data_IF_945098483898
#
_entry.id   IF_945098483898
#
_cell.length_a   1.000
_cell.length_b   1.000
_cell.length_c   1.000
_cell.angle_alpha   90.00
_cell.angle_beta   90.00
_cell.angle_gamma   90.00
#
_symmetry.space_group_name_H-M   'P 1'
#
loop_
_entity.id
_entity.type
_entity.pdbx_description
1 polymer ?
#
# COMPACT_ATOMS: atom_id res chain seq x y z
N UNK A 1 -8.05 41.87 9.38
CA UNK A 1 -8.89 40.73 10.49
C UNK A 1 -9.15 39.73 10.10
N UNK A 2 -8.07 38.79 10.00
CA UNK A 2 -8.58 37.65 9.22
C UNK A 2 -8.32 36.36 10.44
N UNK A 3 -9.82 35.94 10.65
CA UNK A 3 -10.30 34.77 11.53
C UNK A 3 -9.40 33.56 11.02
N UNK A 4 -8.41 33.78 12.54
CA UNK A 4 -7.30 32.31 12.86
C UNK A 4 -7.99 31.52 12.51
N UNK A 5 -8.26 29.94 12.03
CA UNK A 5 -8.81 29.33 11.93
C UNK A 5 -8.07 28.53 13.31
N UNK A 6 -8.84 27.97 14.22
CA UNK A 6 -8.56 27.33 15.64
C UNK A 6 -8.09 25.94 14.94
N UNK A 7 -6.69 25.98 15.62
CA UNK A 7 -6.01 23.99 14.90
C UNK A 7 -6.57 23.38 15.84
N UNK A 8 -7.34 22.59 14.98
CA UNK A 8 -8.26 21.62 16.31
C UNK A 8 -7.20 20.18 16.75
N UNK A 9 -5.48 20.67 16.88
CA UNK A 9 -5.02 19.70 17.69
C UNK A 9 -4.49 19.77 18.82
N UNK A 10 -5.30 20.40 20.25
CA UNK A 10 -4.88 19.58 21.26
C UNK A 10 -4.66 18.33 21.17
N UNK A 11 -4.20 17.12 20.20
CA UNK A 11 -4.97 16.29 19.43
C UNK A 11 -4.03 15.02 19.67
N UNK A 12 -5.22 13.68 19.84
CA UNK A 12 -4.51 12.38 20.05
C UNK A 12 -3.30 12.44 19.50
N UNK A 13 -1.80 11.52 19.42
CA UNK A 13 -1.15 11.38 18.49
C UNK A 13 -1.75 10.21 17.63
N UNK A 14 -0.97 11.03 16.35
CA UNK A 14 -1.08 10.12 15.29
C UNK A 14 0.63 9.38 15.11
N UNK A 15 0.31 7.96 15.04
CA UNK A 15 1.28 6.70 14.44
C UNK A 15 1.48 6.36 13.21
N UNK A 16 2.44 6.37 12.74
CA UNK A 16 2.29 5.22 11.63
C UNK A 16 2.44 3.87 12.22
N UNK A 17 1.39 3.07 11.76
CA UNK A 17 0.88 1.84 12.04
C UNK A 17 1.37 0.45 11.24
N UNK A 18 2.46 -0.03 11.24
CA UNK A 18 2.88 -1.24 10.38
C UNK A 18 2.60 -2.12 11.15
N UNK A 19 1.29 -3.13 10.08
CA UNK A 19 1.11 -4.44 10.73
C UNK A 19 0.86 -5.24 9.54
N UNK A 20 0.41 -6.64 9.56
CA UNK A 20 0.26 -7.59 8.81
C UNK A 20 -1.06 -7.77 8.53
N UNK A 21 -1.48 -7.31 6.86
CA UNK A 21 -3.11 -7.62 6.70
C UNK A 21 -3.48 -8.47 6.85
N UNK A 22 -3.24 -9.66 6.45
CA UNK A 22 -3.59 -11.28 6.53
C UNK A 22 -3.46 -11.49 7.80
N UNK A 23 -3.20 -10.87 9.27
CA UNK A 23 -3.78 -11.22 10.35
C UNK A 23 -4.50 -10.34 11.41
N UNK A 24 -5.85 -10.19 10.61
CA UNK A 24 -6.88 -9.43 11.63
C UNK A 24 -7.27 -9.64 12.68
N UNK A 25 -7.51 -10.85 12.98
CA UNK A 25 -7.45 -10.90 14.41
C UNK A 25 -6.42 -10.23 15.58
N UNK A 26 -5.20 -11.22 14.97
CA UNK A 26 -3.75 -10.60 15.57
C UNK A 26 -3.85 -9.25 16.14
N UNK A 27 -3.94 -8.34 14.75
CA UNK A 27 -3.81 -7.03 14.54
C UNK A 27 -5.29 -6.25 15.98
N UNK A 28 -6.03 -6.54 15.72
CA UNK A 28 -7.36 -6.07 16.45
C UNK A 28 -7.26 -6.45 18.10
N UNK A 29 -6.82 -7.80 18.50
CA UNK A 29 -6.17 -8.24 19.44
C UNK A 29 -5.56 -7.24 20.44
N UNK A 30 -3.73 -6.77 19.86
CA UNK A 30 -2.79 -5.76 20.20
C UNK A 30 -3.44 -4.14 19.86
N UNK A 31 -4.21 -3.74 19.14
CA UNK A 31 -4.99 -2.89 19.35
C UNK A 31 -6.24 -2.43 19.88
N UNK A 32 -6.58 -3.35 20.85
CA UNK A 32 -7.39 -3.11 22.08
C UNK A 32 -6.69 -2.96 23.23
N UNK A 33 -5.42 -3.72 23.45
CA UNK A 33 -4.72 -3.53 24.01
C UNK A 33 -3.77 -2.02 23.89
N UNK A 34 -3.62 -1.77 22.97
CA UNK A 34 -2.46 -0.30 22.94
C UNK A 34 -4.05 0.94 23.26
N UNK A 35 -5.24 0.88 22.70
CA UNK A 35 -6.39 1.89 23.25
C UNK A 35 -6.72 1.58 24.44
N UNK A 36 -6.96 0.83 25.12
CA UNK A 36 -7.00 0.45 26.57
C UNK A 36 -5.38 1.18 27.49
N UNK A 37 -4.50 1.99 27.20
CA UNK A 37 -3.64 2.36 27.44
C UNK A 37 -3.82 3.98 27.58
N UNK A 38 -3.56 4.39 25.90
CA UNK A 38 -3.79 5.73 25.91
C UNK A 38 -4.70 5.36 23.90
N UNK A 39 -5.74 6.17 23.61
CA UNK A 39 -6.11 6.24 22.36
C UNK A 39 -5.06 6.95 21.68
N UNK A 40 -4.38 6.36 20.13
CA UNK A 40 -4.29 6.92 18.69
C UNK A 40 -4.95 6.71 17.99
N UNK A 41 -4.22 7.68 17.12
CA UNK A 41 -4.53 6.88 15.81
C UNK A 41 -3.29 7.50 14.70
N UNK A 42 -4.26 6.58 13.40
CA UNK A 42 -2.81 6.27 11.92
C UNK A 42 -3.83 6.52 11.02
N UNK A 43 -2.60 7.03 10.12
CA UNK A 43 -3.44 6.98 8.54
C UNK A 43 -2.80 5.68 7.70
N UNK A 44 -3.40 5.74 6.96
CA UNK A 44 -3.29 4.45 5.72
C UNK A 44 -3.66 4.99 4.50
N UNK A 45 -3.00 4.01 3.66
CA UNK A 45 -3.60 4.08 2.34
C UNK A 45 -3.87 2.68 1.54
N UNK A 46 -5.28 3.31 1.16
CA UNK A 46 -6.56 2.15 0.63
C UNK A 46 -5.78 2.79 -0.87
N UNK A 47 -6.06 0.92 -1.20
CA UNK A 47 -6.36 0.53 -3.10
C UNK A 47 -5.59 1.49 -3.82
N UNK A 48 -4.24 1.86 -3.71
CA UNK A 48 -3.26 2.35 -4.82
C UNK A 48 -2.83 1.87 -5.68
N UNK A 49 -3.00 1.69 -6.95
CA UNK A 49 -2.54 0.87 -7.78
C UNK A 49 -1.40 1.32 -8.14
N UNK A 50 -0.43 1.38 -7.10
CA UNK A 50 0.68 2.27 -7.60
C UNK A 50 1.59 2.43 -5.61
N UNK A 51 2.67 1.81 -5.55
CA UNK A 51 2.98 1.82 -4.24
C UNK A 51 4.23 3.06 -4.78
N UNK A 52 4.06 4.31 -4.07
CA UNK A 52 5.22 5.66 -4.41
C UNK A 52 6.18 5.29 -2.94
N UNK A 53 7.45 4.88 -2.57
CA UNK A 53 8.05 5.09 -1.53
C UNK A 53 8.40 6.33 -0.94
N UNK A 54 8.01 7.32 -1.84
CA UNK A 54 8.60 8.79 -1.67
C UNK A 54 7.35 9.21 -0.58
N UNK A 55 5.74 8.44 -1.24
CA UNK A 55 4.58 8.59 -0.51
C UNK A 55 4.89 8.14 1.27
N UNK A 56 5.36 7.05 1.31
CA UNK A 56 5.86 5.86 2.24
C UNK A 56 6.36 6.62 3.60
N UNK A 57 7.55 7.00 2.84
CA UNK A 57 8.30 8.30 3.51
C UNK A 57 7.86 9.26 4.55
N UNK A 58 6.70 9.90 3.22
CA UNK A 58 6.28 11.47 3.83
C UNK A 58 5.61 10.69 5.26
N UNK A 59 4.86 9.69 4.85
CA UNK A 59 3.77 9.25 5.76
C UNK A 59 4.49 9.17 7.18
N UNK A 60 5.62 8.17 6.83
CA UNK A 60 6.61 7.70 7.97
C UNK A 60 6.73 8.74 8.74
N UNK A 61 7.05 10.27 8.07
CA UNK A 61 8.01 11.63 7.95
C UNK A 61 6.56 12.18 9.30
N UNK A 62 5.63 12.01 8.63
CA UNK A 62 4.37 12.64 9.16
C UNK A 62 3.96 12.55 10.83
N UNK A 63 4.59 11.03 10.78
CA UNK A 63 3.54 10.65 12.14
C UNK A 63 4.77 10.98 13.15
N UNK A 64 4.31 10.85 14.86
CA UNK A 64 4.27 11.53 15.82
C UNK A 64 5.50 10.21 16.21
N UNK A 65 5.08 9.04 16.21
CA UNK A 65 5.67 7.70 16.60
C UNK A 65 5.56 6.41 15.84
N UNK A 66 6.20 5.43 16.04
CA UNK A 66 5.84 3.98 15.27
C UNK A 66 5.52 3.20 16.01
N UNK A 67 4.23 2.18 15.47
CA UNK A 67 3.86 1.10 15.97
C UNK A 67 3.82 0.03 14.85
N UNK A 68 4.10 -1.12 15.45
CA UNK A 68 4.92 -2.21 14.63
C UNK A 68 3.99 -3.56 15.17
N UNK A 69 2.99 -4.53 14.41
CA UNK A 69 2.14 -5.38 15.20
C UNK A 69 2.55 -6.57 13.88
N UNK A 70 3.02 -7.50 14.00
CA UNK A 70 3.95 -8.47 13.11
C UNK A 70 3.58 -9.52 13.43
N UNK A 71 2.64 -9.87 13.67
CA UNK A 71 2.23 -11.99 13.90
C UNK A 71 2.69 -12.88 12.38
N UNK A 72 3.08 -13.69 13.08
CA UNK A 72 3.36 -15.14 11.66
C UNK A 72 2.41 -15.74 11.35
N UNK A 73 1.51 -15.78 10.38
CA UNK A 73 0.92 -17.12 10.36
C UNK A 73 1.15 -18.05 10.31
N UNK A 74 0.34 -19.58 10.57
CA UNK A 74 0.19 -20.55 10.68
C UNK A 74 0.53 -21.07 11.67
N UNK A 75 0.84 -22.45 12.52
CA UNK A 75 0.82 -23.48 13.70
C UNK A 75 2.01 -22.36 14.44
N UNK A 76 1.62 -22.08 15.72
CA UNK A 76 2.71 -22.05 16.49
C UNK A 76 3.89 -22.63 17.05
N UNK A 77 3.86 -23.75 16.26
CA UNK A 77 5.22 -24.77 16.27
C UNK A 77 5.58 -24.84 15.52
N UNK A 78 5.44 -23.92 14.33
CA UNK A 78 6.23 -24.07 12.81
C UNK A 78 7.21 -23.66 12.98
N UNK A 79 7.85 -24.71 11.96
CA UNK A 79 9.11 -24.22 11.66
C UNK A 79 9.83 -23.28 10.50
N UNK A 80 10.22 -22.34 10.33
CA UNK A 80 10.67 -21.53 9.26
C UNK A 80 12.01 -21.49 8.59
N UNK A 81 12.73 -21.14 7.45
CA UNK A 81 13.94 -21.44 7.48
C UNK A 81 14.01 -19.67 7.53
N UNK A 82 15.42 -19.50 7.66
CA UNK A 82 15.32 -17.90 7.72
C UNK A 82 15.47 -17.09 6.44
N UNK A 83 14.99 -17.67 5.06
CA UNK A 83 14.74 -16.70 3.93
C UNK A 83 13.40 -17.07 3.70
N UNK A 84 12.66 -17.65 4.46
CA UNK A 84 11.27 -17.97 4.49
C UNK A 84 10.69 -16.62 5.15
N UNK A 85 11.34 -16.69 6.54
CA UNK A 85 10.96 -15.39 7.70
C UNK A 85 11.62 -14.06 7.38
N UNK A 86 12.08 -13.60 6.39
CA UNK A 86 13.07 -12.69 5.94
C UNK A 86 11.78 -12.19 4.47
N UNK A 87 11.42 -13.01 3.61
CA UNK A 87 10.60 -12.80 2.73
C UNK A 87 9.45 -12.34 3.88
N UNK A 88 8.25 -12.98 4.50
CA UNK A 88 7.60 -13.29 4.97
C UNK A 88 7.62 -12.00 5.94
N UNK A 89 8.24 -11.40 6.67
CA UNK A 89 8.83 -10.00 7.08
C UNK A 89 9.16 -8.86 6.15
N UNK A 90 9.45 -8.80 5.01
CA UNK A 90 10.64 -8.01 3.86
C UNK A 90 9.35 -6.68 3.98
N UNK A 91 8.76 -6.50 3.91
CA UNK A 91 7.54 -5.00 3.64
C UNK A 91 7.33 -4.63 5.35
N UNK A 92 7.33 -5.21 6.23
CA UNK A 92 7.73 -4.76 7.81
C UNK A 92 8.97 -4.19 8.06
N UNK A 93 10.33 -5.07 7.46
CA UNK A 93 11.58 -4.33 8.34
C UNK A 93 11.66 -3.14 7.01
N UNK A 94 11.12 -2.82 6.10
CA UNK A 94 10.90 -1.73 5.02
C UNK A 94 10.86 -0.86 5.60
N UNK A 95 9.55 -0.92 6.35
CA UNK A 95 8.77 0.34 7.42
C UNK A 95 9.43 0.44 8.82
N UNK A 96 9.97 -0.39 9.31
CA UNK A 96 10.49 -0.08 10.46
C UNK A 96 12.31 0.32 10.00
N UNK A 97 12.80 -0.01 8.70
CA UNK A 97 14.04 0.80 8.47
C UNK A 97 13.60 2.33 7.79
N UNK A 98 12.29 2.34 7.69
CA UNK A 98 12.13 3.89 7.47
C UNK A 98 11.96 4.83 8.53
N UNK A 99 11.45 4.53 9.62
CA UNK A 99 11.14 4.53 10.88
C UNK A 99 12.37 5.00 12.00
N UNK A 100 13.68 4.52 11.67
CA UNK A 100 14.68 4.05 12.36
C UNK A 100 16.01 5.31 11.26
N UNK A 101 15.43 5.30 10.38
CA UNK A 101 16.16 6.71 9.76
C UNK A 101 15.54 7.92 9.83
N UNK A 102 14.04 8.04 9.92
CA UNK A 102 12.77 9.26 10.47
C UNK A 102 13.54 9.78 12.15
N UNK A 103 14.14 8.95 12.38
CA UNK A 103 14.44 9.04 14.38
C UNK A 103 13.07 8.74 14.97
N UNK A 104 12.10 7.88 14.50
CA UNK A 104 10.89 7.74 14.83
C UNK A 104 10.88 6.55 16.45
N UNK A 105 11.13 7.55 17.55
CA UNK A 105 10.39 6.40 18.86
C UNK A 105 9.84 4.93 17.92
N UNK A 106 9.80 3.98 18.58
CA UNK A 106 9.36 2.73 17.44
C UNK A 106 8.81 2.06 19.11
N UNK A 107 7.42 1.36 18.80
CA UNK A 107 7.48 0.00 19.60
C UNK A 107 7.07 -0.91 18.94
N UNK A 108 7.29 -2.41 18.50
CA UNK A 108 7.25 -2.99 17.93
C UNK A 108 6.61 -4.53 19.13
N UNK A 109 5.75 -5.12 18.24
CA UNK A 109 5.37 -6.20 19.01
C UNK A 109 5.26 -7.53 17.91
N UNK A 110 6.14 -8.25 17.94
CA UNK A 110 6.42 -9.59 16.96
C UNK A 110 6.18 -10.86 17.14
N UNK A 111 6.04 -12.04 16.82
CA UNK A 111 6.07 -13.17 16.90
C UNK A 111 7.52 -13.69 17.26
N UNK A 112 7.84 -14.38 18.17
CA UNK A 112 9.35 -14.50 18.62
C UNK A 112 9.51 -15.74 17.42
N UNK A 113 8.98 -15.93 16.51
CA UNK A 113 9.46 -17.02 15.48
C UNK A 113 10.31 -16.13 14.21
N UNK A 114 10.00 -14.35 15.07
CA UNK A 114 10.82 -13.49 13.90
C UNK A 114 11.94 -13.22 14.29
N UNK A 115 12.28 -13.45 15.15
CA UNK A 115 13.62 -13.19 15.77
C UNK A 115 14.77 -13.14 15.35
N UNK A 116 15.06 -14.20 14.52
CA UNK A 116 16.15 -14.34 13.37
C UNK A 116 16.02 -13.85 12.44
N UNK A 117 14.97 -13.26 11.90
CA UNK A 117 14.66 -12.32 10.84
C UNK A 117 14.94 -10.79 10.98
N UNK A 118 14.28 -10.50 12.04
CA UNK A 118 14.18 -9.29 13.12
C UNK A 118 15.20 -8.48 13.17
N UNK A 119 16.03 -7.54 13.05
CA UNK A 119 16.85 -6.59 14.28
C UNK A 119 16.55 -5.07 13.99
N UNK A 120 16.72 -4.34 14.90
CA UNK A 120 16.36 -3.06 14.68
C UNK A 120 17.87 -2.36 16.04
N UNK A 121 17.69 -1.05 15.89
CA UNK A 121 18.87 -0.65 16.88
C UNK A 121 18.14 -0.13 18.23
N UNK A 122 19.55 -0.56 19.72
CA UNK A 122 18.68 -0.50 20.83
C UNK A 122 17.68 0.61 21.10
N UNK A 123 17.61 1.51 20.49
CA UNK A 123 16.08 2.75 20.84
C UNK A 123 14.77 2.40 20.40
N UNK A 124 15.04 1.04 19.41
CA UNK A 124 13.65 0.66 19.27
C UNK A 124 12.92 -0.52 20.20
N UNK A 125 11.94 -0.74 20.37
CA UNK A 125 11.64 -1.03 21.86
C UNK A 125 10.72 -2.77 20.86
N UNK A 126 12.00 -3.59 20.86
CA UNK A 126 11.30 -5.01 19.95
C UNK A 126 10.78 -5.47 21.52
N UNK A 127 9.32 -5.91 21.25
CA UNK A 127 8.63 -6.74 21.83
C UNK A 127 8.06 -8.09 21.47
N UNK A 128 8.97 -9.22 21.56
CA UNK A 128 8.77 -10.99 21.26
C UNK A 128 7.55 -11.44 21.77
N UNK A 129 6.70 -12.38 21.27
CA UNK A 129 5.80 -12.45 21.88
C UNK A 129 5.53 -14.14 21.36
N UNK A 130 5.28 -15.30 22.00
CA UNK A 130 4.85 -16.78 22.25
C UNK A 130 3.67 -16.92 21.42
N UNK A 131 3.64 -17.00 19.95
CA UNK A 131 1.83 -17.20 19.53
C UNK A 131 0.75 -18.06 20.35
N UNK A 132 1.14 -18.77 21.24
CA UNK A 132 0.05 -19.99 22.29
C UNK A 132 -0.44 -18.55 22.92
N UNK A 133 0.46 -17.46 23.40
CA UNK A 133 -0.23 -16.79 24.61
C UNK A 133 -1.44 -15.91 24.13
N UNK A 134 -1.81 -15.63 22.84
CA UNK A 134 -2.79 -14.99 22.82
C UNK A 134 -4.10 -15.31 22.61
N UNK A 135 -3.82 -16.98 23.02
CA UNK A 135 -5.20 -17.76 23.68
C UNK A 135 -5.16 -18.30 24.76
N UNK A 136 -4.42 -18.14 25.41
CA UNK A 136 -4.10 -18.08 27.23
C UNK A 136 -4.91 -17.62 27.77
N UNK A 137 -5.87 -16.37 27.47
CA UNK A 137 -6.77 -15.35 28.26
C UNK A 137 -5.76 -15.40 29.10
N UNK A 138 -6.48 -14.94 30.49
CA UNK A 138 -6.47 -14.49 31.73
C UNK A 138 -4.86 -15.24 32.53
N UNK A 139 -4.37 -16.20 32.19
CA UNK A 139 -3.28 -16.97 32.22
C UNK A 139 -2.22 -16.21 31.27
N UNK A 140 -2.07 -15.23 30.75
CA UNK A 140 -1.57 -14.74 29.54
C UNK A 140 -0.39 -13.30 30.29
N UNK A 141 0.82 -13.43 30.23
CA UNK A 141 1.77 -12.57 31.10
C UNK A 141 1.95 -11.16 29.97
N UNK A 142 1.35 -11.66 28.48
CA UNK A 142 1.31 -10.75 27.25
C UNK A 142 0.30 -9.28 27.39
N UNK A 143 -0.45 -9.41 27.74
CA UNK A 143 -1.33 -8.17 28.10
C UNK A 143 -0.15 -6.88 28.99
N UNK A 144 0.33 -7.37 29.78
CA UNK A 144 0.63 -6.26 30.40
C UNK A 144 1.79 -6.52 30.23
N UNK A 145 2.78 -7.09 29.75
CA UNK A 145 3.97 -7.13 28.75
C UNK A 145 3.71 -5.86 27.40
N UNK A 146 2.60 -5.69 26.91
CA UNK A 146 1.89 -5.24 26.15
C UNK A 146 1.84 -3.87 26.28
N UNK A 147 0.86 -3.36 27.65
CA UNK A 147 0.93 -2.44 28.33
C UNK A 147 2.03 -1.55 29.04
N UNK A 148 2.69 -2.11 29.08
CA UNK A 148 4.20 -1.56 29.72
C UNK A 148 5.45 -0.98 28.67
N UNK A 149 5.30 -1.93 27.60
CA UNK A 149 6.23 -1.46 26.28
C UNK A 149 5.18 -0.38 26.06
N UNK A 150 3.90 -0.28 26.01
CA UNK A 150 3.64 0.68 25.12
C UNK A 150 3.40 1.98 25.91
N UNK A 151 3.22 1.87 26.91
CA UNK A 151 3.45 3.22 28.01
C UNK A 151 4.59 3.94 27.87
N UNK A 152 5.81 2.95 27.82
CA UNK A 152 7.01 3.61 27.70
C UNK A 152 7.39 3.70 26.70
N UNK A 153 6.92 3.37 25.60
CA UNK A 153 6.74 4.65 24.07
C UNK A 153 5.41 6.11 24.37
N UNK A 154 4.95 5.68 24.77
CA UNK A 154 3.82 6.81 25.17
C UNK A 154 5.04 8.32 25.35
N UNK A 155 5.60 7.63 26.76
CA UNK A 155 6.18 8.59 27.63
C UNK A 155 7.28 8.94 26.71
N UNK A 156 7.83 8.36 26.06
CA UNK A 156 9.29 8.90 25.17
C UNK A 156 8.30 9.93 23.96
N UNK A 157 7.32 9.18 23.52
CA UNK A 157 6.85 10.53 22.27
C UNK A 157 6.39 11.75 22.80
N UNK A 158 5.85 11.42 24.09
CA UNK A 158 5.26 12.88 24.86
C UNK A 158 6.57 13.42 25.61
N UNK A 159 7.54 12.97 26.05
CA UNK A 159 8.55 13.96 26.25
C UNK A 159 9.25 14.23 25.14
N UNK A 160 9.40 13.82 23.81
CA UNK A 160 10.17 14.41 22.35
C UNK A 160 8.83 15.58 21.69
N UNK A 161 7.71 15.48 21.79
CA UNK A 161 7.13 16.74 21.17
C UNK A 161 7.19 17.54 21.76
N UNK A 162 7.27 18.95 20.75
CA UNK A 162 7.33 20.12 21.95
C UNK A 162 5.87 20.61 22.18
N UNK A 163 5.73 21.35 22.90
CA UNK A 163 4.46 21.90 23.50
C UNK A 163 3.55 22.77 22.59
N UNK A 164 4.43 23.21 21.69
CA UNK A 164 3.72 24.33 20.68
C UNK A 164 3.79 24.60 19.29
N UNK A 165 4.45 23.57 18.87
CA UNK A 165 4.24 23.39 17.38
C UNK A 165 4.82 21.47 16.97
N UNK A 166 3.83 20.73 16.37
CA UNK A 166 4.34 20.03 15.53
C UNK A 166 4.65 20.41 14.24
N UNK A 167 5.82 20.31 13.74
CA UNK A 167 6.53 21.08 12.46
C UNK A 167 5.09 19.99 11.40
N UNK A 168 4.71 20.71 10.63
CA UNK A 168 3.75 20.68 9.70
C UNK A 168 4.48 20.36 8.26
N UNK A 169 4.60 19.37 7.92
CA UNK A 169 5.20 19.37 6.20
C UNK A 169 3.79 19.53 5.56
N UNK A 170 3.91 20.62 5.40
CA UNK A 170 2.34 21.02 4.49
C UNK A 170 2.71 21.83 3.77
N UNK A 171 4.17 22.38 3.78
CA UNK A 171 4.67 23.54 2.77
C UNK A 171 4.54 23.81 1.34
N UNK A 172 3.96 22.06 0.91
CA UNK A 172 3.68 22.03 -0.21
C UNK A 172 4.80 22.30 -1.63
N UNK A 173 6.27 22.32 -0.60
CA UNK A 173 7.40 22.79 -1.61
C UNK A 173 8.08 21.78 -1.62
N UNK A 174 8.56 21.34 -3.05
CA UNK A 174 9.57 19.92 -3.56
C UNK A 174 11.29 20.90 -3.79
N UNK A 175 11.81 19.95 -4.03
CA UNK A 175 13.29 20.77 -4.36
C UNK A 175 13.84 19.74 -5.38
N UNK A 176 14.37 20.48 -6.43
CA UNK A 176 14.63 19.97 -7.31
C UNK A 176 16.09 20.21 -7.78
N UNK A 177 17.04 18.89 -8.10
CA UNK A 177 18.00 19.13 -8.05
C UNK A 177 18.30 17.90 -9.44
N UNK A 178 18.77 18.89 -10.57
CA UNK A 178 18.76 18.33 -11.86
C UNK A 178 20.32 18.73 -12.51
N UNK A 179 20.78 17.54 -12.74
CA UNK A 179 22.50 17.53 -13.25
C UNK A 179 22.15 18.92 -14.46
N UNK A 180 23.62 18.85 -14.70
CA UNK A 180 23.81 19.48 -15.55
C UNK A 180 23.76 19.37 -17.12
N UNK A 181 24.05 18.39 -17.39
CA UNK A 181 23.41 17.30 -18.31
C UNK A 181 21.83 17.30 -18.75
N UNK A 182 21.11 17.01 -17.63
CA UNK A 182 20.04 17.07 -18.04
C UNK A 182 19.12 18.50 -17.50
N UNK A 183 19.67 19.43 -17.41
CA UNK A 183 19.15 20.65 -16.82
C UNK A 183 18.22 21.03 -17.64
N UNK A 184 19.01 21.55 -19.09
CA UNK A 184 18.28 22.11 -19.89
C UNK A 184 17.29 21.43 -20.33
N UNK A 185 16.76 20.24 -20.73
CA UNK A 185 15.78 18.98 -21.11
C UNK A 185 14.81 19.05 -20.13
N UNK A 186 14.92 18.78 -19.12
CA UNK A 186 13.66 18.55 -17.86
C UNK A 186 12.96 19.58 -17.19
N UNK A 187 14.67 20.45 -16.16
CA UNK A 187 13.76 21.14 -15.18
C UNK A 187 12.89 22.34 -15.32
N UNK A 188 12.22 23.00 -16.39
CA UNK A 188 11.28 24.03 -16.85
C UNK A 188 9.95 22.79 -16.75
N UNK A 189 10.21 21.35 -17.65
CA UNK A 189 8.98 20.59 -17.80
C UNK A 189 8.74 19.85 -15.90
N UNK A 190 9.61 19.46 -15.69
CA UNK A 190 8.69 19.44 -14.18
C UNK A 190 8.34 20.24 -13.19
N UNK A 191 9.30 21.19 -13.61
CA UNK A 191 8.65 22.69 -12.56
C UNK A 191 7.19 22.77 -12.99
N UNK A 192 6.84 22.97 -14.61
CA UNK A 192 5.72 22.97 -14.79
C UNK A 192 4.32 21.71 -14.43
N UNK A 193 5.03 20.65 -14.39
CA UNK A 193 4.15 19.47 -13.69
C UNK A 193 4.30 19.69 -12.73
N UNK A 194 4.94 20.00 -11.53
CA UNK A 194 4.96 19.98 -10.02
C UNK A 194 4.20 21.29 -10.11
N UNK A 195 4.09 22.64 -10.37
CA UNK A 195 3.00 23.30 -10.39
C UNK A 195 1.42 22.75 -10.54
N UNK A 196 1.03 22.12 -11.74
CA UNK A 196 0.03 21.54 -12.22
C UNK A 196 -0.98 20.41 -10.62
N UNK A 197 0.06 19.83 -10.05
CA UNK A 197 -0.02 19.29 -9.32
C UNK A 197 -0.27 19.85 -7.62
N UNK A 198 -0.27 21.30 -7.80
CA UNK A 198 -0.26 22.07 -6.78
C UNK A 198 1.10 21.88 -5.81
N UNK A 199 2.15 21.38 -5.89
CA UNK A 199 3.69 21.77 -5.66
C UNK A 199 4.22 22.57 -5.85
N UNK A 200 5.00 23.74 -4.97
CA UNK A 200 5.97 24.80 -5.23
C UNK A 200 7.58 23.76 -5.48
N UNK A 201 7.53 24.24 -6.97
CA UNK A 201 9.00 23.47 -6.83
C UNK A 201 10.51 24.54 -6.35
N UNK A 202 11.52 24.60 -5.64
CA UNK A 202 12.77 24.84 -5.30
C UNK A 202 13.59 24.15 -5.95
N UNK A 203 13.94 24.97 -7.34
CA UNK A 203 15.40 24.43 -8.08
C UNK A 203 16.41 24.93 -7.17
N UNK A 204 17.69 24.21 -6.69
CA UNK A 204 18.45 23.96 -6.14
C UNK A 204 19.72 24.60 -6.96
N UNK A 205 20.72 25.51 -6.17
CA UNK A 205 21.53 25.70 -6.90
C UNK A 205 22.54 24.18 -7.20
N UNK A 206 23.65 24.68 -8.40
CA UNK A 206 24.12 23.45 -8.85
C UNK A 206 25.84 24.52 -9.01
N UNK A 207 26.66 24.08 -8.35
CA UNK A 207 26.96 22.15 -7.66
C UNK A 207 26.30 22.18 -6.27
N UNK A 208 25.60 20.86 -5.71
CA UNK A 208 24.76 21.23 -4.66
C UNK A 208 26.15 21.11 -3.52
N UNK A 209 26.19 21.41 -2.72
CA UNK A 209 27.31 21.82 -1.60
C UNK A 209 26.28 21.50 -0.08
N UNK A 210 26.72 20.21 0.46
CA UNK A 210 26.49 19.84 1.87
C UNK A 210 26.53 21.07 2.79
N UNK A 211 26.05 21.88 2.48
CA UNK A 211 26.60 23.19 3.56
C UNK A 211 24.91 23.66 4.47
N UNK A 212 25.60 24.51 5.15
CA UNK A 212 24.14 24.91 5.82
C UNK A 212 22.59 25.44 5.27
N UNK A 213 23.86 25.93 4.14
CA UNK A 213 22.29 26.62 3.54
C UNK A 213 21.53 25.22 2.59
N UNK A 214 21.71 23.68 1.89
CA UNK A 214 21.54 22.90 0.91
C UNK A 214 20.44 22.35 2.58
N UNK A 215 21.25 21.78 3.48
CA UNK A 215 20.18 21.41 4.52
C UNK A 215 19.31 22.41 5.07
N UNK A 216 19.01 23.87 5.26
CA UNK A 216 18.10 24.82 5.32
C UNK A 216 16.69 24.57 4.11
N UNK A 217 17.51 24.61 3.14
CA UNK A 217 16.11 24.27 1.64
C UNK A 217 15.68 22.91 1.39
N UNK A 218 16.53 22.18 1.78
CA UNK A 218 15.68 20.30 1.63
C UNK A 218 14.81 20.67 3.16
N UNK A 219 15.14 20.74 4.25
CA UNK A 219 14.29 20.99 5.23
C UNK A 219 12.75 21.47 5.39
N UNK A 220 12.98 22.67 4.06
CA UNK A 220 11.96 23.11 4.13
C UNK A 220 11.04 22.46 3.17
N UNK A 221 11.53 21.81 2.17
CA UNK A 221 11.32 20.45 0.79
C UNK A 221 10.44 19.27 1.79
N UNK A 222 8.99 19.09 1.30
CA UNK A 222 8.17 18.22 1.20
C UNK A 222 8.83 16.85 1.28
N UNK A 223 9.31 17.11 -0.34
CA UNK A 223 9.95 16.04 -0.82
C UNK A 223 11.32 16.98 -1.91
N UNK A 224 12.06 15.82 -2.68
CA UNK A 224 12.90 15.97 -3.33
C UNK A 224 13.10 15.11 -4.70
N UNK A 225 13.06 15.83 -5.63
CA UNK A 225 13.82 14.72 -6.81
C UNK A 225 14.87 14.98 -7.43
N UNK A 226 15.59 13.83 -7.09
CA UNK A 226 17.48 14.22 -7.42
C UNK A 226 17.37 13.62 -8.21
N UNK A 227 18.28 13.80 -9.82
CA UNK A 227 18.60 13.43 -10.83
C UNK A 227 20.26 12.88 -10.29
N UNK A 228 20.55 11.12 -10.73
CA UNK A 228 21.41 10.65 -10.01
C UNK A 228 22.75 10.35 -11.24
N UNK A 229 22.54 11.16 -12.61
CA UNK A 229 23.53 11.28 -13.40
C UNK A 229 24.44 11.72 -13.13
N UNK A 230 24.91 12.74 -12.24
CA UNK A 230 26.16 12.54 -11.95
C UNK A 230 26.38 12.63 -10.37
N UNK A 231 27.97 12.15 -10.11
CA UNK A 231 28.20 12.01 -8.53
C UNK A 231 28.11 12.84 -7.87
N UNK A 232 27.95 14.57 -7.77
CA UNK A 232 27.44 15.41 -6.87
C UNK A 232 26.07 14.86 -6.25
N UNK A 233 25.28 14.92 -7.09
CA UNK A 233 23.79 14.77 -6.96
C UNK A 233 23.45 13.58 -6.28
N UNK A 234 24.74 12.38 -6.87
CA UNK A 234 24.59 10.59 -5.86
C UNK A 234 24.73 10.92 -4.30
N UNK A 235 25.56 12.39 -3.85
CA UNK A 235 25.74 12.49 -2.87
C UNK A 235 24.94 13.28 -1.79
N UNK A 236 23.83 13.80 -2.73
CA UNK A 236 23.05 14.88 -2.04
C UNK A 236 21.86 13.32 -2.00
N UNK A 237 21.51 12.80 -2.66
CA UNK A 237 20.77 11.76 -2.68
C UNK A 237 21.09 10.65 -1.06
N UNK A 238 22.12 10.35 -1.09
CA UNK A 238 23.07 9.77 0.37
C UNK A 238 22.53 10.22 1.37
N UNK A 239 22.66 11.80 1.41
CA UNK A 239 22.66 12.85 2.65
C UNK A 239 21.02 12.51 2.68
N UNK A 240 19.96 12.98 1.64
CA UNK A 240 18.39 13.09 1.76
C UNK A 240 18.11 12.13 2.63
N UNK A 241 18.28 10.59 2.04
CA UNK A 241 18.25 9.44 2.10
C UNK A 241 18.76 9.09 3.86
N UNK A 242 20.09 9.50 4.43
CA UNK A 242 20.25 9.57 5.60
C UNK A 242 19.76 10.52 6.27
N UNK A 243 19.30 11.76 6.14
CA UNK A 243 18.26 12.86 7.00
C UNK A 243 16.76 12.56 6.66
N UNK A 244 16.46 11.00 6.38
CA UNK A 244 14.95 10.72 6.04
C UNK A 244 14.07 12.26 5.34
N UNK A 245 15.03 12.66 4.19
CA UNK A 245 13.96 13.68 3.46
C UNK A 245 13.39 12.72 2.16
N UNK A 246 12.26 12.69 1.97
CA UNK A 246 11.52 11.85 1.42
C UNK A 246 12.20 12.39 -0.47
N UNK A 247 12.47 11.34 -0.91
CA UNK A 247 13.16 11.54 -2.33
C UNK A 247 12.73 10.67 -3.69
N UNK A 248 12.69 11.32 -4.72
CA UNK A 248 12.27 11.01 -5.75
C UNK A 248 13.41 10.88 -6.49
N UNK A 249 13.82 9.30 -6.63
CA UNK A 249 15.29 9.64 -7.30
C UNK A 249 15.09 9.37 -9.30
N UNK A 250 15.60 10.27 -9.72
CA UNK A 250 15.86 10.04 -11.84
C UNK A 250 16.87 9.52 -12.24
N UNK A 251 17.04 8.78 -12.98
CA UNK A 251 18.37 8.48 -13.84
C UNK A 251 18.09 8.17 -15.28
N UNK A 252 19.20 8.99 -16.10
CA UNK A 252 19.00 8.74 -17.53
C UNK A 252 19.75 7.28 -17.93
N UNK A 253 18.76 6.86 -18.73
CA UNK A 253 19.43 5.91 -19.59
C UNK A 253 19.47 6.08 -21.02
N UNK A 254 19.40 7.05 -21.56
CA UNK A 254 20.19 7.26 -22.67
C UNK A 254 21.31 7.24 -22.89
N UNK A 255 22.06 6.77 -23.85
CA UNK A 255 23.10 6.23 -24.04
C UNK A 255 23.85 4.92 -24.04
N UNK A 256 23.14 4.03 -22.44
CA UNK A 256 23.49 3.04 -22.54
C UNK A 256 22.78 1.74 -23.20
N UNK A 257 23.31 0.87 -23.63
CA UNK A 257 23.37 -0.19 -24.33
C UNK A 257 23.13 -1.36 -23.54
N UNK A 258 22.90 -0.99 -22.35
CA UNK A 258 22.00 -2.31 -21.57
C UNK A 258 20.80 -2.34 -21.66
N UNK A 259 20.04 -3.49 -21.43
CA UNK A 259 19.11 -3.78 -21.70
C UNK A 259 17.79 -3.09 -20.62
N UNK A 260 16.93 -2.55 -20.29
CA UNK A 260 16.36 -2.06 -19.16
C UNK A 260 16.09 -2.49 -18.04
N UNK A 261 16.31 -3.60 -17.81
CA UNK A 261 16.49 -4.40 -16.52
C UNK A 261 17.72 -5.31 -15.89
N UNK A 262 18.52 -4.10 -15.97
CA UNK A 262 19.96 -4.83 -15.63
C UNK A 262 20.99 -3.19 -15.30
N UNK A 263 20.62 -2.32 -15.61
CA UNK A 263 21.39 -1.20 -14.57
C UNK A 263 21.97 -1.17 -13.26
N UNK A 264 22.47 -2.36 -12.88
CA UNK A 264 23.09 -2.45 -11.46
C UNK A 264 24.13 -1.33 -11.37
N UNK A 265 23.20 -0.14 -11.09
CA UNK A 265 24.25 1.15 -10.05
C UNK A 265 24.83 1.02 -8.98
N UNK A 266 26.01 0.53 -8.28
CA UNK A 266 26.56 0.05 -7.74
C UNK A 266 25.86 0.79 -6.38
N UNK A 267 25.99 2.44 -6.15
CA UNK A 267 25.27 2.96 -5.43
C UNK A 267 23.74 2.93 -5.42
N UNK A 268 22.90 2.43 -5.70
CA UNK A 268 21.39 1.99 -5.70
C UNK A 268 21.34 0.99 -4.89
N UNK A 269 22.67 -0.56 -5.10
CA UNK A 269 22.34 -1.39 -4.67
C UNK A 269 22.70 -1.08 -2.73
N UNK A 270 23.23 0.19 -2.70
CA UNK A 270 24.20 0.73 -1.57
C UNK A 270 23.10 1.24 -0.86
N UNK A 271 22.61 2.54 -1.36
CA UNK A 271 21.16 3.08 -0.81
C UNK A 271 19.79 2.37 -1.04
N UNK A 272 19.21 1.85 -1.89
CA UNK A 272 18.40 1.28 -2.07
C UNK A 272 18.25 -0.07 -1.32
N UNK A 273 19.22 -0.64 -2.06
CA UNK A 273 19.36 -2.39 -1.90
C UNK A 273 19.51 -3.57 -0.75
N UNK A 274 19.06 -3.24 0.22
CA UNK A 274 18.81 -4.18 1.21
C UNK A 274 18.30 -5.14 0.60
N UNK A 275 18.33 -6.80 0.45
CA UNK A 275 18.37 -7.61 -0.99
C UNK A 275 16.93 -8.44 -1.28
N UNK A 276 16.13 -8.30 -0.29
CA UNK A 276 14.94 -8.97 -0.59
C UNK A 276 13.71 -7.63 -0.76
N UNK A 277 13.34 -6.51 -0.55
CA UNK A 277 12.55 -5.28 -0.70
C UNK A 277 12.84 -4.75 -2.06
N UNK A 278 14.00 -4.13 -2.94
CA UNK A 278 14.29 -3.39 -3.50
C UNK A 278 13.92 -2.51 -3.99
N UNK A 279 13.29 -1.31 -3.67
CA UNK A 279 12.79 -0.40 -4.53
C UNK A 279 13.20 0.18 -5.79
N UNK A 280 13.27 -1.02 -5.98
CA UNK A 280 13.18 -0.53 -8.19
C UNK A 280 12.63 0.38 -8.20
N UNK A 281 11.13 0.71 -7.74
CA UNK A 281 10.23 1.87 -7.83
C UNK A 281 10.80 3.35 -7.35
N UNK A 282 11.64 3.14 -6.65
CA UNK A 282 11.86 4.57 -6.02
C UNK A 282 13.31 5.07 -6.61
N UNK A 283 13.48 5.02 -8.29
CA UNK A 283 14.30 4.95 -9.17
C UNK A 283 13.69 5.19 -10.24
N UNK A 284 13.14 6.59 -10.84
CA UNK A 284 12.59 6.54 -11.89
C UNK A 284 13.93 6.48 -12.90
N UNK A 285 13.90 5.31 -14.15
CA UNK A 285 14.88 5.33 -15.21
C UNK A 285 13.89 5.99 -15.99
N UNK A 286 14.41 6.71 -17.38
CA UNK A 286 13.87 7.53 -18.38
C UNK A 286 15.33 7.61 -19.60
N UNK A 287 14.52 7.42 -21.12
CA UNK A 287 15.45 7.10 -21.74
C UNK A 287 15.17 8.84 -22.91
N UNK A 288 14.06 9.68 -22.37
CA UNK A 288 13.70 10.83 -23.15
C UNK A 288 12.77 11.58 -22.02
N UNK A 289 12.57 13.16 -22.49
CA UNK A 289 11.99 13.90 -21.70
C UNK A 289 10.38 13.87 -21.50
N UNK A 290 10.00 13.39 -22.25
CA UNK A 290 8.56 12.52 -22.33
C UNK A 290 7.97 11.66 -21.47
N UNK A 291 9.11 10.59 -21.57
CA UNK A 291 9.02 9.07 -20.47
C UNK A 291 9.10 9.35 -19.16
N UNK A 292 9.79 10.70 -19.06
CA UNK A 292 10.60 11.14 -17.97
C UNK A 292 9.05 11.65 -16.93
N UNK A 293 8.57 12.63 -17.62
CA UNK A 293 7.34 13.11 -17.53
C UNK A 293 6.35 11.93 -17.25
N UNK A 294 6.14 11.30 -17.72
CA UNK A 294 4.49 10.10 -17.74
C UNK A 294 5.21 9.35 -16.48
N UNK A 295 6.25 9.17 -16.18
CA UNK A 295 6.58 8.50 -14.93
C UNK A 295 6.26 9.21 -13.85
N UNK A 296 6.87 10.56 -13.82
CA UNK A 296 7.05 11.01 -13.05
C UNK A 296 5.74 11.75 -12.46
N UNK A 297 4.65 11.48 -13.43
CA UNK A 297 2.66 11.85 -13.33
C UNK A 297 2.82 10.94 -12.51
N UNK A 298 2.56 9.70 -12.72
CA UNK A 298 2.47 8.57 -11.82
C UNK A 298 2.74 9.05 -10.38
N UNK A 299 3.96 8.99 -10.37
CA UNK A 299 4.54 9.26 -8.76
C UNK A 299 3.72 10.67 -8.11
N UNK A 300 3.55 11.66 -8.97
CA UNK A 300 2.55 12.97 -8.35
C UNK A 300 1.17 12.57 -8.11
N UNK A 301 0.05 11.74 -9.21
CA UNK A 301 -1.14 11.39 -8.73
C UNK A 301 -0.61 10.95 -7.01
N UNK A 302 -0.11 9.68 -7.06
CA UNK A 302 0.08 9.32 -5.65
C UNK A 302 0.63 9.69 -4.43
N UNK A 303 1.85 10.19 -4.54
CA UNK A 303 2.53 11.50 -3.81
C UNK A 303 1.27 12.44 -3.08
N UNK A 304 0.34 13.30 -3.71
CA UNK A 304 -0.61 14.43 -3.38
C UNK A 304 -1.77 13.73 -2.67
N UNK A 305 -2.58 12.56 -2.61
CA UNK A 305 -3.26 12.01 -2.18
C UNK A 305 -3.41 12.07 -0.63
N UNK A 306 -4.53 12.33 0.01
CA UNK A 306 -4.89 12.43 1.32
C UNK A 306 -4.77 10.83 2.06
N UNK A 307 -3.72 10.16 2.65
CA UNK A 307 -4.49 8.91 3.36
C UNK A 307 -5.66 9.17 3.69
N UNK A 308 -6.14 7.91 4.74
CA UNK A 308 -7.22 7.79 5.16
C UNK A 308 -7.13 7.75 6.80
N UNK A 309 -7.82 8.93 7.39
CA UNK A 309 -7.70 8.86 8.70
C UNK A 309 -8.13 7.72 9.47
N UNK A 310 -7.47 7.42 10.34
CA UNK A 310 -8.43 6.16 11.24
C UNK A 310 -8.24 6.74 13.04
N UNK A 311 -9.60 7.69 13.31
CA UNK A 311 -9.03 8.01 14.65
C UNK A 311 -9.56 7.48 16.38
N UNK A 312 -10.33 6.26 16.20
CA UNK A 312 -10.88 5.46 17.16
C UNK A 312 -10.98 4.05 16.74
N UNK A 313 -11.77 3.81 17.72
CA UNK A 313 -11.52 1.63 17.70
C UNK A 313 -12.61 1.00 16.62
N UNK A 314 -13.26 1.89 16.65
CA UNK A 314 -14.86 1.28 15.31
C UNK A 314 -13.71 1.38 14.20
N UNK A 315 -13.56 2.49 13.62
CA UNK A 315 -13.00 2.32 12.32
C UNK A 315 -11.74 1.56 12.11
N UNK A 316 -11.28 1.66 13.45
CA UNK A 316 -9.64 0.63 13.35
C UNK A 316 -9.76 -1.10 13.18
N UNK A 317 -11.16 -1.52 13.91
CA UNK A 317 -11.78 -2.55 13.69
C UNK A 317 -12.06 -3.02 12.48
N UNK A 318 -13.10 -1.94 11.74
CA UNK A 318 -13.57 -2.03 10.40
C UNK A 318 -12.10 -2.28 9.40
N UNK A 319 -11.37 -1.26 9.63
CA UNK A 319 -10.15 -1.11 8.29
C UNK A 319 -9.36 -3.00 8.71
N UNK A 320 -9.20 -3.25 9.56
CA UNK A 320 -8.57 -4.35 9.75
C UNK A 320 -9.27 -5.65 8.88
N UNK A 321 -10.25 -5.62 9.62
CA UNK A 321 -11.48 -6.36 8.45
C UNK A 321 -11.37 -6.27 6.91
N UNK A 322 -11.27 -5.18 6.80
CA UNK A 322 -11.41 -4.97 5.26
C UNK A 322 -10.04 -5.25 4.74
N UNK A 323 -8.99 -4.99 5.41
CA UNK A 323 -7.59 -4.80 4.71
C UNK A 323 -7.22 -6.61 4.80
N UNK A 324 -7.91 -7.06 5.71
CA UNK A 324 -7.28 -8.64 5.54
C UNK A 324 -7.78 -8.95 4.31
N UNK A 325 -8.84 -8.59 3.42
CA UNK A 325 -9.51 -8.88 2.20
C UNK A 325 -8.56 -8.76 1.26
N UNK A 326 -8.96 -9.32 -0.13
CA UNK A 326 -7.65 -9.39 -1.16
C UNK A 326 -8.62 -7.74 -2.05
N UNK A 327 -7.38 -7.17 -2.40
CA UNK A 327 -7.23 -6.31 -2.82
C UNK A 327 -8.25 -6.00 -4.63
N UNK A 328 -7.96 -7.21 -5.26
CA UNK A 328 -8.44 -7.35 -6.39
C UNK A 328 -10.11 -7.00 -6.59
N UNK A 329 -10.33 -6.35 -7.50
CA UNK A 329 -11.75 -6.20 -7.67
C UNK A 329 -12.09 -7.23 -8.60
N UNK A 330 -13.01 -7.88 -7.74
CA UNK A 330 -14.15 -9.06 -8.76
C UNK A 330 -15.85 -8.27 -9.06
N UNK A 331 -15.89 -8.48 -10.32
CA UNK A 331 -17.01 -8.49 -10.94
C UNK A 331 -17.86 -9.80 -11.06
N UNK A 332 -18.79 -9.61 -10.23
CA UNK A 332 -19.85 -10.83 -10.27
C UNK A 332 -20.86 -10.89 -11.43
N UNK A 333 -21.28 -11.68 -12.01
CA UNK A 333 -21.94 -11.75 -13.26
C UNK A 333 -22.84 -12.95 -13.38
N UNK A 334 -24.24 -12.56 -13.28
CA UNK A 334 -25.31 -13.62 -13.09
C UNK A 334 -26.95 -13.45 -13.93
N UNK A 335 -27.28 -14.56 -13.78
CA UNK A 335 -28.71 -13.73 -14.57
C UNK A 335 -29.86 -13.29 -13.53
N UNK A 336 -30.82 -12.81 -13.54
CA UNK A 336 -31.57 -11.97 -12.73
C UNK A 336 -32.28 -12.99 -12.19
N UNK A 337 -32.55 -14.36 -12.32
CA UNK A 337 -33.39 -15.43 -12.54
C UNK A 337 -32.25 -16.43 -10.86
N UNK A 338 -31.07 -16.28 -11.29
CA UNK A 338 -29.85 -16.50 -10.59
C UNK A 338 -30.00 -15.76 -8.85
N UNK A 339 -30.61 -14.98 -9.00
CA UNK A 339 -30.78 -13.40 -7.33
C UNK A 339 -29.97 -14.57 -6.26
N UNK A 340 -30.87 -15.44 -5.74
CA UNK A 340 -30.26 -16.30 -4.57
C UNK A 340 -29.21 -16.83 -4.36
N UNK A 341 -28.83 -17.76 -5.61
CA UNK A 341 -27.65 -18.32 -5.13
C UNK A 341 -26.50 -16.70 -5.95
N UNK A 342 -26.62 -16.27 -6.42
CA UNK A 342 -25.61 -14.43 -6.80
C UNK A 342 -25.46 -14.27 -5.30
N UNK A 343 -26.69 -14.00 -4.49
CA UNK A 343 -26.44 -13.08 -3.31
C UNK A 343 -25.83 -13.67 -2.22
N UNK A 344 -25.65 -15.45 -2.28
CA UNK A 344 -24.89 -16.30 -1.59
C UNK A 344 -23.65 -16.12 -1.92
N UNK A 345 -23.22 -15.99 -3.07
CA UNK A 345 -21.57 -15.76 -4.04
C UNK A 345 -21.13 -14.21 -3.26
N UNK A 346 -22.19 -13.43 -3.96
CA UNK A 346 -21.76 -11.80 -3.28
C UNK A 346 -21.40 -12.10 -1.83
N UNK A 347 -22.05 -12.59 -0.94
CA UNK A 347 -21.90 -12.32 0.20
C UNK A 347 -20.35 -12.95 0.53
N UNK A 348 -19.95 -14.32 0.17
CA UNK A 348 -18.84 -15.15 0.50
C UNK A 348 -17.78 -13.84 -0.36
N UNK A 349 -18.10 -13.68 -1.85
CA UNK A 349 -17.01 -13.10 -1.87
C UNK A 349 -16.76 -11.27 -1.30
N UNK A 350 -17.77 -10.27 -0.93
CA UNK A 350 -17.19 -9.55 -0.14
C UNK A 350 -17.04 -10.30 1.13
N UNK A 351 -17.09 -11.12 1.81
CA UNK A 351 -16.10 -11.70 2.95
C UNK A 351 -14.44 -11.71 2.61
N UNK A 352 -14.01 -11.71 1.51
CA UNK A 352 -12.62 -12.21 1.18
C UNK A 352 -12.00 -11.11 0.31
N UNK A 353 -13.17 -10.17 -0.60
CA UNK A 353 -12.47 -9.62 -1.45
C UNK A 353 -12.62 -7.69 -1.05
N UNK A 354 -12.08 -6.90 -1.05
CA UNK A 354 -11.98 -5.71 -0.87
C UNK A 354 -13.15 -4.77 -1.74
N UNK A 355 -13.30 -5.26 -3.11
CA UNK A 355 -13.98 -4.21 -3.92
C UNK A 355 -14.94 -5.48 -5.01
N UNK A 356 -15.83 -5.76 -4.61
CA UNK A 356 -16.54 -6.93 -5.32
C UNK A 356 -18.00 -6.03 -6.05
N UNK A 357 -17.88 -5.84 -7.37
CA UNK A 357 -18.58 -5.72 -8.04
C UNK A 357 -19.77 -6.02 -8.45
N UNK A 358 -21.23 -6.45 -7.47
CA UNK A 358 -22.55 -6.56 -7.90
C UNK A 358 -23.43 -5.82 -8.48
N UNK A 359 -23.20 -5.93 -9.96
CA UNK A 359 -24.16 -4.82 -10.43
C UNK A 359 -25.85 -5.36 -10.17
N UNK A 360 -26.29 -6.05 -10.00
CA UNK A 360 -27.90 -6.09 -10.36
C UNK A 360 -28.24 -5.73 -8.47
N UNK A 361 -27.49 -5.83 -7.10
CA UNK A 361 -27.73 -6.13 -5.91
C UNK A 361 -27.98 -4.62 -5.91
N UNK A 362 -29.19 -3.85 -5.51
CA UNK A 362 -30.13 -2.79 -5.03
C UNK A 362 -28.46 -1.31 -4.27
N UNK A 363 -28.85 -0.60 -5.26
CA UNK A 363 -27.79 0.90 -4.69
C UNK A 363 -26.67 1.25 -5.69
N UNK A 364 -26.42 0.18 -6.84
CA UNK A 364 -25.00 0.37 -7.34
C UNK A 364 -25.29 1.50 -8.47
N UNK A 365 -26.19 1.85 -8.84
CA UNK A 365 -26.49 2.28 -10.48
C UNK A 365 -27.19 3.41 -9.58
N UNK A 366 -26.76 4.55 -9.89
CA UNK A 366 -27.93 5.64 -9.58
C UNK A 366 -29.37 5.99 -10.36
N UNK A 367 -30.16 6.54 -10.16
CA UNK A 367 -31.52 6.83 -10.70
C UNK A 367 -31.29 7.94 -11.84
N UNK A 368 -31.00 7.75 -13.10
CA UNK A 368 -30.53 8.48 -13.66
C UNK A 368 -28.78 8.28 -14.83
N UNK A 369 -28.34 7.28 -14.10
CA UNK A 369 -27.49 7.05 -14.45
C UNK A 369 -26.94 6.24 -16.13
N UNK A 370 -25.84 6.57 -16.87
CA UNK A 370 -25.85 5.85 -18.11
C UNK A 370 -25.35 4.66 -17.89
N UNK A 371 -26.40 3.15 -17.48
CA UNK A 371 -26.08 2.28 -17.24
C UNK A 371 -24.84 1.00 -17.80
N UNK A 372 -24.90 1.54 -18.97
CA UNK A 372 -24.27 0.60 -19.95
C UNK A 372 -22.61 0.87 -19.77
N UNK A 373 -22.05 2.44 -19.32
CA UNK A 373 -20.94 2.83 -19.24
C UNK A 373 -20.54 2.68 -18.00
N UNK A 374 -21.12 2.41 -16.87
CA UNK A 374 -20.74 2.17 -15.47
C UNK A 374 -20.54 0.30 -15.66
N UNK A 375 -21.22 -0.21 -16.01
CA UNK A 375 -20.76 -1.76 -16.36
C UNK A 375 -19.65 -1.60 -17.10
N UNK A 376 -19.40 -1.07 -18.02
CA UNK A 376 -18.15 -1.28 -19.13
C UNK A 376 -17.08 -0.73 -17.85
N UNK A 377 -17.02 0.50 -17.40
CA UNK A 377 -16.21 0.98 -16.27
C UNK A 377 -15.73 -0.08 -15.56
N UNK A 378 -16.80 -0.96 -14.86
CA UNK A 378 -16.61 -1.58 -13.78
C UNK A 378 -16.19 -3.04 -13.96
N UNK A 379 -16.53 -3.70 -15.23
CA UNK A 379 -15.52 -4.80 -15.87
C UNK A 379 -14.26 -4.38 -16.49
N UNK A 380 -13.83 -3.23 -17.17
CA UNK A 380 -12.64 -3.00 -17.25
C UNK A 380 -11.36 -2.50 -16.23
N UNK A 381 -12.12 -2.21 -15.24
CA UNK A 381 -11.19 -2.47 -14.19
C UNK A 381 -10.96 -3.69 -12.91
N UNK A 382 -12.02 -4.45 -13.37
CA UNK A 382 -12.20 -5.87 -12.68
C UNK A 382 -10.75 -7.17 -12.94
N UNK A 383 -9.88 -7.12 -11.83
CA UNK A 383 -8.96 -8.45 -12.03
C UNK A 383 -9.91 -9.93 -12.22
N UNK A 384 -10.54 -10.33 -11.71
CA UNK A 384 -11.03 -11.57 -11.78
C UNK A 384 -12.78 -11.02 -11.85
N UNK A 385 -13.18 -11.61 -13.13
CA UNK A 385 -14.75 -12.04 -13.75
C UNK A 385 -15.06 -13.14 -13.03
N UNK A 386 -15.98 -13.40 -12.33
CA UNK A 386 -17.13 -14.58 -11.62
C UNK A 386 -18.21 -14.81 -12.75
N UNK A 387 -18.23 -15.71 -13.35
CA UNK A 387 -19.46 -15.83 -14.61
C UNK A 387 -20.32 -17.07 -13.65
N UNK A 388 -22.06 -16.79 -12.81
CA UNK A 388 -22.66 -17.76 -12.75
C UNK A 388 -23.58 -18.14 -13.99
N UNK A 389 -23.05 -19.31 -14.41
CA UNK A 389 -23.38 -19.83 -15.86
C UNK A 389 -24.67 -20.62 -15.41
N UNK A 390 -26.22 -20.17 -16.14
CA UNK A 390 -27.65 -21.00 -16.06
C UNK A 390 -27.81 -20.97 -17.24
N UNK A 391 -29.05 -21.32 -18.18
CA UNK A 391 -29.63 -21.54 -18.91
C UNK A 391 -30.32 -19.91 -19.02
N UNK A 392 -30.84 -19.54 -18.25
CA UNK A 392 -31.26 -18.32 -18.11
C UNK A 392 -30.43 -17.22 -18.29
N UNK A 393 -28.13 -17.33 -17.79
CA UNK A 393 -27.44 -16.95 -18.40
C UNK A 393 -27.26 -16.70 -19.86
N UNK A 394 -27.30 -17.78 -20.31
CA UNK A 394 -26.84 -17.51 -21.73
C UNK A 394 -28.07 -17.33 -22.69
N UNK A 395 -29.67 -17.11 -22.39
CA UNK A 395 -30.66 -16.71 -22.90
C UNK A 395 -30.73 -15.16 -22.78
N UNK A 396 -29.81 -14.33 -21.85
CA UNK A 396 -30.18 -12.83 -21.75
C UNK A 396 -28.71 -12.28 -22.75
N UNK A 397 -28.67 -11.52 -23.31
CA UNK A 397 -28.14 -11.05 -23.98
C UNK A 397 -26.74 -9.86 -23.39
N UNK A 398 -27.69 -9.58 -22.19
CA UNK A 398 -26.68 -8.83 -21.54
C UNK A 398 -26.04 -9.57 -20.68
N UNK A 399 -25.99 -10.60 -19.79
CA UNK A 399 -25.22 -11.62 -19.45
C UNK A 399 -23.78 -12.06 -20.64
N UNK A 400 -24.41 -12.32 -22.01
CA UNK A 400 -23.29 -12.82 -22.83
C UNK A 400 -22.24 -11.80 -23.35
N UNK A 401 -22.93 -10.54 -22.97
CA UNK A 401 -21.96 -9.27 -23.86
C UNK A 401 -21.02 -9.16 -22.39
N UNK A 402 -21.45 -9.17 -21.17
CA UNK A 402 -20.45 -9.20 -20.11
C UNK A 402 -19.67 -10.57 -20.26
N UNK A 403 -19.62 -11.97 -20.02
CA UNK A 403 -18.92 -12.36 -20.60
C UNK A 403 -17.99 -12.64 -21.61
N UNK A 404 -18.48 -11.84 -22.45
CA UNK A 404 -17.57 -11.75 -24.00
C UNK A 404 -16.34 -11.03 -23.64
N UNK A 405 -17.10 -9.57 -22.93
CA UNK A 405 -15.76 -8.65 -22.45
C UNK A 405 -14.85 -9.17 -21.78
N UNK A 406 -15.35 -10.13 -20.71
CA UNK A 406 -14.58 -10.61 -19.92
C UNK A 406 -13.65 -11.68 -20.02
N UNK A 407 -13.93 -12.37 -20.69
CA UNK A 407 -13.19 -13.62 -21.56
C UNK A 407 -12.12 -12.81 -22.43
N UNK A 408 -12.81 -11.56 -22.94
CA UNK A 408 -11.20 -10.80 -24.04
C UNK A 408 -10.56 -10.45 -23.12
N UNK A 409 -10.74 -9.11 -22.02
CA UNK A 409 -9.49 -9.62 -20.99
C UNK A 409 -8.82 -10.96 -20.14
N UNK A 410 -9.17 -11.73 -20.25
CA UNK A 410 -9.15 -12.87 -19.80
C UNK A 410 -8.08 -13.45 -20.93
N UNK A 411 -7.96 -13.48 -21.90
CA UNK A 411 -6.85 -14.00 -23.00
C UNK A 411 -6.02 -12.84 -23.30
N UNK A 412 -6.37 -11.73 -23.25
CA UNK A 412 -4.99 -10.31 -23.14
C UNK A 412 -4.66 -10.46 -21.74
N UNK A 413 -4.54 -11.19 -21.23
CA UNK A 413 -4.17 -11.55 -19.73
C UNK A 413 -4.71 -10.58 -18.44
N UNK A 414 -5.01 -10.10 -18.88
CA UNK A 414 -5.72 -8.76 -18.42
C UNK A 414 -7.02 -8.97 -16.96
N UNK A 415 -7.59 -10.13 -16.86
CA UNK A 415 -8.49 -10.19 -15.66
C UNK A 415 -8.43 -11.77 -15.74
N UNK A 416 -8.42 -12.39 -14.37
CA UNK A 416 -8.85 -14.00 -14.81
C UNK A 416 -10.39 -14.35 -14.70
N UNK A 417 -11.12 -15.12 -15.53
CA UNK A 417 -12.27 -15.33 -15.88
C UNK A 417 -12.07 -16.68 -14.96
N UNK A 418 -13.27 -17.03 -13.87
CA UNK A 418 -13.84 -18.04 -13.43
C UNK A 418 -15.54 -18.07 -13.51
N UNK A 419 -16.14 -19.21 -14.93
CA UNK A 419 -16.77 -19.85 -15.06
C UNK A 419 -17.70 -20.35 -13.83
N UNK A 420 -18.90 -20.50 -12.96
CA UNK A 420 -19.02 -21.16 -12.61
C UNK A 420 -20.59 -21.59 -12.98
N UNK A 421 -20.90 -23.15 -13.16
CA UNK A 421 -21.74 -23.77 -13.71
C UNK A 421 -22.90 -23.93 -12.63
N UNK A 422 -24.29 -23.69 -12.86
CA UNK A 422 -25.26 -23.73 -11.56
C UNK A 422 -25.97 -24.77 -11.69
N UNK A 423 -26.35 -25.34 -12.73
CA UNK A 423 -26.60 -26.51 -13.42
C UNK A 423 -26.05 -27.21 -14.72
N UNK A 424 -26.50 -28.27 -15.08
CA UNK A 424 -25.18 -29.39 -16.18
C UNK A 424 -26.11 -28.90 -17.32
N UNK A 425 -25.55 -27.85 -18.27
CA UNK A 425 -25.74 -26.80 -19.32
C UNK A 425 -24.27 -27.02 -20.61
N UNK A 426 -24.40 -27.29 -21.72
CA UNK A 426 -23.33 -26.63 -22.31
C UNK A 426 -22.94 -25.38 -22.72
N UNK A 427 -21.74 -25.33 -22.81
CA UNK A 427 -20.88 -23.91 -22.38
C UNK A 427 -21.26 -23.11 -23.57
N UNK A 428 -21.37 -21.98 -23.62
CA UNK A 428 -21.29 -20.97 -24.81
C UNK A 428 -19.77 -20.93 -25.27
N UNK A 429 -19.81 -21.00 -27.07
CA UNK A 429 -18.48 -21.84 -27.88
C UNK A 429 -17.49 -20.61 -27.49
N UNK A 430 -17.69 -19.38 -26.97
CA UNK A 430 -16.35 -18.88 -26.90
C UNK A 430 -15.82 -19.60 -25.41
N UNK A 431 -16.57 -20.52 -24.61
CA UNK A 431 -16.15 -20.94 -23.10
C UNK A 431 -15.57 -21.96 -23.12
N UNK A 432 -15.55 -22.96 -24.54
CA UNK A 432 -15.41 -23.97 -24.55
C UNK A 432 -14.17 -24.85 -23.78
N UNK A 433 -13.17 -23.69 -24.29
CA UNK A 433 -12.00 -23.71 -23.93
C UNK A 433 -11.38 -23.39 -22.55
N UNK A 434 -11.97 -23.14 -21.62
CA UNK A 434 -12.59 -22.51 -20.35
C UNK A 434 -12.73 -23.74 -19.47
N UNK A 435 -11.79 -23.81 -18.40
CA UNK A 435 -11.95 -24.66 -17.10
C UNK A 435 -13.26 -24.26 -16.03
N UNK A 436 -14.01 -24.57 -15.71
CA UNK A 436 -15.19 -24.16 -15.35
C UNK A 436 -15.31 -25.22 -13.58
N UNK A 437 -15.96 -24.40 -12.94
CA UNK A 437 -16.39 -24.77 -11.94
C UNK A 437 -17.93 -25.37 -11.56
N UNK A 438 -18.68 -26.19 -11.18
CA UNK A 438 -19.96 -26.55 -10.77
C UNK A 438 -20.21 -26.75 -9.79
N UNK A 439 -21.77 -26.16 -9.09
CA UNK A 439 -21.97 -25.96 -7.75
C UNK A 439 -22.91 -27.81 -7.44
N UNK A 440 -22.98 -28.24 -8.61
CA UNK A 440 -23.17 -29.88 -8.43
C UNK A 440 -22.21 -30.76 -8.36
N UNK A 441 -20.78 -30.50 -7.39
CA UNK A 441 -19.73 -30.61 -7.51
C UNK A 441 -18.98 -30.43 -6.21
N UNK A 442 -19.25 -29.06 -6.10
CA UNK A 442 -18.71 -28.36 -5.07
C UNK A 442 -19.45 -27.27 -4.43
N UNK A 443 -19.83 -26.79 -3.45
CA UNK A 443 -19.77 -25.81 -2.58
C UNK A 443 -19.72 -24.55 -3.04
N UNK A 444 -20.90 -23.08 -3.39
CA UNK A 444 -20.38 -21.69 -3.29
C UNK A 444 -18.96 -21.69 -1.90
N UNK A 445 -18.75 -21.99 -1.12
CA UNK A 445 -17.85 -21.79 -0.01
C UNK A 445 -16.56 -21.86 -0.57
N UNK A 446 -16.91 -23.81 -0.80
CA UNK A 446 -15.34 -24.31 -1.53
C UNK A 446 -14.92 -23.52 -3.20
N UNK A 447 -15.32 -22.90 -3.85
CA UNK A 447 -15.28 -22.38 -4.83
C UNK A 447 -14.87 -21.04 -4.84
N UNK A 448 -15.30 -19.90 -3.36
CA UNK A 448 -14.70 -18.73 -3.07
C UNK A 448 -13.58 -18.91 -2.79
N UNK A 449 -13.36 -19.71 -1.48
CA UNK A 449 -11.97 -20.42 -1.01
C UNK A 449 -10.74 -20.75 -2.52
N UNK A 450 -11.44 -21.83 -3.34
CA UNK A 450 -9.98 -21.57 -4.22
C UNK A 450 -9.80 -20.69 -5.10
N UNK A 451 -10.76 -19.67 -5.73
CA UNK A 451 -10.56 -18.04 -5.82
C UNK A 451 -9.48 -17.63 -5.11
N UNK A 452 -9.47 -17.36 -4.03
CA UNK A 452 -8.66 -16.79 -2.73
C UNK A 452 -7.59 -17.17 -3.40
N UNK A 453 -6.94 -18.94 -3.40
CA UNK A 453 -5.74 -19.44 -3.35
C UNK A 453 -5.51 -19.27 -4.89
N UNK A 454 -5.73 -18.93 -5.88
CA UNK A 454 -5.36 -19.55 -6.83
C UNK A 454 -4.64 -18.51 -8.03
N UNK A 455 -4.55 -16.90 -7.30
CA UNK A 455 -3.93 -16.11 -7.65
C UNK A 455 -2.34 -15.37 -6.69
N UNK A 456 -2.17 -16.19 -6.50
CA UNK A 456 -1.00 -16.13 -5.79
C UNK A 456 0.42 -16.28 -6.35
#
# INVERSE_FOLDING_TARGET
MTMGGLNPHSGRLNVFLSHRYNSPAENQYFWQLLTSVEGVSFRVDEALSFTSPVRLERMVRDADGFVGIYPLPGGPREAHSLSSLRHASRYFRLELGMAVRARKHAVVFHDQRLIPALRAPLDVRLVAYDAQELDAGAHSSLPARVRHAYQGFLDDVHAALPSDARPTYQSRSTGLIVSPQNQASVTSALSEMLHEYAWEPMVLPWPPRLNLDLITWLRKCDWAVIDLDDPASRLVAAFTHGQFVPTLALTSTAGSQASQDHLDVPDEKTLYGDVETGHRKAVVRWSNPEHLLGSVESHLKVIGEQPRYIGDTDQAVDYFGSAAKRSERVFLSYAAEDGETAAEFSRLLNARFQDVFDYRSHGTIKVGEQWMDTLLTGLARSAIGVLLLSKSYVASKYCMLEARELYRAAVEGRAALVPVCLERMELPDFLQGTQYRALYHQSPQAIVEELRLQTQ
#
